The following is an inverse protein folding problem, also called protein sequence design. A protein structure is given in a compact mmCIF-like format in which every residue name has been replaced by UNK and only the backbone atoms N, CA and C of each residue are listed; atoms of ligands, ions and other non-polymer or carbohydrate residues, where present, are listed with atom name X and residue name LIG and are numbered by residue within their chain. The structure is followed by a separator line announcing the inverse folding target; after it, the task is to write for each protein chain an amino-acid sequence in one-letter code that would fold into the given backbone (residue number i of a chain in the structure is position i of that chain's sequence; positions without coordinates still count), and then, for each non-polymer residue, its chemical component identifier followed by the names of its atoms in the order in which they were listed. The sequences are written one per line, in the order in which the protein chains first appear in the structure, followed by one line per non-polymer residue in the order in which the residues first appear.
data_IF_333706209441
#
_entry.id   IF_333706209441
#
_cell.length_a   1.000
_cell.length_b   1.000
_cell.length_c   1.000
_cell.angle_alpha   90.00
_cell.angle_beta   90.00
_cell.angle_gamma   90.00
#
_symmetry.space_group_name_H-M   'P 1'
#
loop_
_entity.id
_entity.type
_entity.pdbx_description
1 polymer ?
#
# COMPACT_ATOMS: atom_id res chain seq x y z
N UNK A 1 6.23 -5.55 2.80
CA UNK A 1 5.04 -6.78 2.96
C UNK A 1 5.29 -6.64 4.75
N UNK A 2 4.26 -7.30 5.24
CA UNK A 2 3.96 -7.32 6.69
C UNK A 2 4.36 -9.10 6.40
N UNK A 3 5.55 -9.90 7.30
CA UNK A 3 5.82 -11.28 6.65
C UNK A 3 4.98 -11.96 8.21
N UNK A 4 4.67 -13.04 8.22
CA UNK A 4 4.48 -13.87 9.55
C UNK A 4 5.77 -14.31 10.24
N UNK A 5 5.77 -15.00 11.49
CA UNK A 5 5.95 -15.53 11.88
C UNK A 5 6.59 -16.88 11.38
N UNK A 6 7.97 -17.37 11.28
CA UNK A 6 7.52 -18.77 10.87
C UNK A 6 7.59 -20.05 11.45
N UNK A 7 6.77 -19.55 12.87
CA UNK A 7 6.28 -20.68 13.84
C UNK A 7 4.64 -20.60 13.40
N UNK A 8 3.82 -19.53 12.46
CA UNK A 8 2.81 -19.18 12.29
C UNK A 8 1.84 -19.48 11.19
N UNK A 9 3.31 -19.67 10.00
CA UNK A 9 3.05 -19.78 8.62
C UNK A 9 2.30 -21.21 7.85
N UNK A 10 2.38 -21.94 9.37
CA UNK A 10 2.02 -23.87 9.09
C UNK A 10 0.08 -23.47 9.71
N UNK A 11 -0.40 -22.15 10.29
CA UNK A 11 -1.63 -21.82 10.10
C UNK A 11 -2.42 -21.41 8.81
N UNK A 12 -1.49 -20.91 8.12
CA UNK A 12 -2.09 -20.11 6.90
C UNK A 12 -1.98 -21.16 5.69
N UNK A 13 -2.79 -22.47 5.72
CA UNK A 13 -2.55 -23.59 4.64
C UNK A 13 -3.25 -22.96 3.67
N UNK A 14 -3.10 -23.17 2.41
CA UNK A 14 -4.14 -23.14 1.01
C UNK A 14 -3.52 -24.35 0.30
N UNK A 15 -4.64 -24.97 -0.32
CA UNK A 15 -5.12 -25.94 -1.16
C UNK A 15 -4.89 -25.10 -2.71
N UNK A 16 -3.73 -26.00 -3.51
CA UNK A 16 -3.84 -25.69 -4.92
C UNK A 16 -3.76 -26.63 -6.09
N UNK A 17 -4.69 -26.97 -7.18
CA UNK A 17 -4.11 -27.14 -8.23
C UNK A 17 -4.04 -26.61 -9.52
N UNK A 18 -3.30 -26.83 -10.40
CA UNK A 18 -3.25 -26.31 -11.70
C UNK A 18 -4.16 -26.93 -12.90
N UNK A 19 -4.68 -27.64 -12.40
CA UNK A 19 -5.83 -28.60 -13.53
C UNK A 19 -6.57 -29.67 -12.46
N UNK A 20 -7.64 -30.19 -12.60
CA UNK A 20 -8.33 -30.79 -12.43
C UNK A 20 -7.92 -32.16 -12.16
N UNK A 21 -6.83 -32.96 -13.30
CA UNK A 21 -6.06 -34.06 -13.28
C UNK A 21 -4.50 -33.91 -12.45
N UNK A 22 -4.51 -32.61 -12.44
CA UNK A 22 -2.76 -32.25 -11.80
C UNK A 22 -3.04 -32.40 -9.91
N UNK A 23 -2.25 -33.14 -9.16
CA UNK A 23 -2.19 -33.45 -8.00
C UNK A 23 -1.98 -32.50 -7.28
N UNK A 24 -3.02 -32.21 -6.21
CA UNK A 24 -3.31 -31.47 -5.15
C UNK A 24 -1.71 -30.67 -4.24
N UNK A 25 -1.24 -29.24 -4.09
CA UNK A 25 -0.68 -28.41 -3.58
C UNK A 25 -0.77 -28.16 -2.36
N UNK A 26 -0.23 -28.34 -1.14
CA UNK A 26 -0.44 -27.80 -0.39
C UNK A 26 0.59 -26.77 -0.28
N UNK A 27 0.71 -25.22 0.00
CA UNK A 27 0.89 -24.32 0.17
C UNK A 27 0.69 -23.31 1.94
N UNK A 28 1.76 -22.57 2.09
CA UNK A 28 1.72 -22.23 3.54
C UNK A 28 2.02 -20.42 3.12
N UNK A 29 0.99 -19.50 3.54
CA UNK A 29 1.66 -18.29 3.34
C UNK A 29 2.22 -17.58 4.03
N UNK A 30 2.99 -16.61 3.58
CA UNK A 30 4.22 -16.46 4.63
C UNK A 30 3.99 -14.69 5.01
N UNK A 31 3.16 -14.31 4.43
CA UNK A 31 2.88 -13.01 4.75
C UNK A 31 1.24 -13.15 5.50
N UNK A 32 1.12 -11.87 6.28
CA UNK A 32 -0.39 -11.09 6.42
C UNK A 32 -1.09 -11.02 5.03
N UNK A 33 -1.79 -11.90 5.24
CA UNK A 33 -2.78 -12.44 4.10
C UNK A 33 -4.56 -11.70 4.43
N UNK A 34 -4.84 -10.95 3.25
CA UNK A 34 -6.26 -10.31 3.45
C UNK A 34 -7.12 -11.12 3.46
N UNK A 35 -8.12 -10.97 4.56
CA UNK A 35 -9.30 -11.92 5.23
C UNK A 35 -9.29 -12.51 6.43
N UNK A 36 -7.68 -12.04 7.18
CA UNK A 36 -7.29 -12.87 8.51
C UNK A 36 -8.10 -11.27 9.34
N UNK A 37 -8.51 -11.72 10.51
CA UNK A 37 -9.83 -10.61 11.43
C UNK A 37 -8.19 -9.43 11.57
N UNK A 38 -7.06 -10.13 11.96
CA UNK A 38 -5.80 -9.23 12.63
C UNK A 38 -5.35 -8.19 11.28
N UNK A 39 -5.12 -8.63 9.87
CA UNK A 39 -4.95 -7.61 8.58
C UNK A 39 -4.96 -6.42 9.03
N UNK A 40 -6.22 -6.04 8.85
CA UNK A 40 -6.30 -4.47 8.90
C UNK A 40 -5.37 -3.61 10.08
N UNK A 41 -5.29 -3.82 11.15
CA UNK A 41 -4.60 -3.57 12.42
C UNK A 41 -3.27 -3.83 12.03
N UNK A 42 -2.68 -4.72 11.26
CA UNK A 42 -1.61 -4.81 11.41
C UNK A 42 -1.01 -3.87 10.21
N UNK A 43 -1.54 -3.67 8.73
CA UNK A 43 -1.42 -3.21 8.20
C UNK A 43 -1.34 -1.22 8.43
N UNK A 44 -2.16 -0.98 8.99
CA UNK A 44 -3.00 0.44 9.49
C UNK A 44 -1.31 0.77 10.67
N UNK A 45 -1.09 -0.06 12.26
CA UNK A 45 0.03 -0.26 12.53
C UNK A 45 0.93 0.35 12.16
N UNK A 46 1.77 -0.38 10.71
CA UNK A 46 2.86 -0.29 10.19
C UNK A 46 3.01 1.05 9.76
N UNK A 47 2.03 1.76 8.93
CA UNK A 47 1.61 2.86 8.47
C UNK A 47 2.05 3.25 9.99
N UNK A 48 1.14 3.76 10.96
CA UNK A 48 1.01 4.14 11.77
C UNK A 48 2.65 4.71 12.40
N UNK A 49 3.83 3.51 12.37
CA UNK A 49 4.88 3.32 13.20
C UNK A 49 5.93 4.16 12.21
N UNK A 50 5.75 4.07 10.75
CA UNK A 50 6.08 4.77 9.60
C UNK A 50 6.11 5.98 9.57
N UNK A 51 4.94 6.69 10.11
CA UNK A 51 4.70 7.87 10.49
C UNK A 51 5.66 8.89 11.64
N UNK A 52 5.67 8.14 12.91
CA UNK A 52 6.59 8.62 13.58
C UNK A 52 7.87 8.53 13.06
N UNK A 53 8.58 7.56 12.59
CA UNK A 53 9.93 7.14 11.95
C UNK A 53 10.18 8.10 11.24
N UNK A 54 9.57 8.61 10.38
CA UNK A 54 9.72 9.70 9.14
C UNK A 54 8.75 11.25 9.26
N UNK A 55 7.80 11.16 10.39
CA UNK A 55 7.18 12.42 10.40
C UNK A 55 8.35 14.08 9.98
N UNK A 56 9.65 14.27 10.71
CA UNK A 56 10.38 15.45 10.33
C UNK A 56 11.51 15.35 9.00
N UNK A 57 10.77 14.47 8.50
CA UNK A 57 11.80 13.82 6.62
C UNK A 57 10.73 14.47 5.81
N UNK A 58 9.17 14.24 5.90
CA UNK A 58 8.19 13.96 5.31
C UNK A 58 6.94 14.12 6.13
N UNK A 59 7.08 15.72 6.56
CA UNK A 59 5.59 15.88 7.44
C UNK A 59 4.15 15.88 6.71
N UNK A 60 3.78 16.53 5.17
CA UNK A 60 3.07 16.42 4.61
C UNK A 60 2.27 14.91 4.83
N UNK A 61 3.03 14.11 4.00
CA UNK A 61 2.75 12.63 3.72
C UNK A 61 2.51 11.92 4.96
N UNK A 62 3.21 12.28 6.16
CA UNK A 62 2.98 11.73 7.41
C UNK A 62 1.53 12.06 8.05
N UNK A 63 1.26 13.30 7.89
CA UNK A 63 -0.37 13.82 7.93
C UNK A 63 -1.19 12.90 7.40
N UNK A 64 -0.75 12.92 5.94
CA UNK A 64 -2.00 12.01 4.75
C UNK A 64 -1.93 10.21 5.16
N UNK A 65 -0.94 9.64 5.97
CA UNK A 65 -0.78 8.44 6.25
C UNK A 65 -1.59 8.09 7.23
N UNK A 66 -1.92 8.95 8.26
CA UNK A 66 -2.81 9.14 9.16
C UNK A 66 -4.05 8.70 9.75
N UNK A 67 -4.40 10.15 8.49
CA UNK A 67 -5.80 10.82 7.92
C UNK A 67 -6.77 10.15 6.73
N UNK A 68 -5.53 9.65 5.52
CA UNK A 68 -5.97 9.62 4.52
C UNK A 68 -6.32 8.32 4.11
N UNK A 69 -5.13 7.19 4.53
CA UNK A 69 -5.51 5.90 4.12
C UNK A 69 -6.75 5.25 4.64
N UNK A 70 -7.27 4.49 4.09
CA UNK A 70 -8.34 3.38 4.45
C UNK A 70 -8.01 1.79 4.09
N UNK A 71 -6.88 1.04 4.68
CA UNK A 71 -6.38 0.31 4.44
C UNK A 71 -4.98 0.27 3.65
N UNK A 72 -5.37 -0.57 2.13
CA UNK A 72 -4.39 -0.33 1.16
C UNK A 72 -4.52 1.06 0.08
N UNK A 73 -5.71 1.63 0.31
CA UNK A 73 -6.03 2.65 -0.11
C UNK A 73 -5.55 4.04 0.11
N UNK A 74 -4.95 5.06 -0.30
CA UNK A 74 -4.54 6.42 0.09
C UNK A 74 -5.59 7.18 -1.33
N UNK A 75 -7.01 7.57 -0.41
CA UNK A 75 -7.60 9.20 -0.76
C UNK A 75 -7.30 11.09 -0.33
N UNK A 76 -5.87 11.53 -1.08
CA UNK A 76 -5.94 12.58 -0.63
C UNK A 76 -5.54 13.43 -1.67
N UNK A 77 -5.98 14.88 -0.97
CA UNK A 77 -5.53 15.86 -2.30
C UNK A 77 -5.23 17.33 -1.73
N UNK A 78 -4.76 18.25 -2.19
CA UNK A 78 -5.07 19.33 -1.75
C UNK A 78 -5.78 20.52 -2.77
N UNK A 79 -5.89 22.09 -2.31
CA UNK A 79 -6.74 22.78 -3.48
C UNK A 79 -5.59 23.49 -3.91
N UNK A 80 -4.22 23.12 -3.47
CA UNK A 80 -3.27 23.87 -4.34
C UNK A 80 -2.07 22.86 -5.06
N UNK A 81 -1.89 22.92 -6.19
CA UNK A 81 -1.48 21.94 -7.40
C UNK A 81 0.22 21.71 -6.47
N UNK A 82 0.54 22.76 -6.54
CA UNK A 82 2.35 22.72 -5.80
C UNK A 82 2.30 21.84 -4.58
N UNK A 83 1.16 22.16 -3.28
CA UNK A 83 1.41 21.36 -2.02
C UNK A 83 0.36 19.86 -2.73
N UNK A 84 -0.06 19.60 -3.51
CA UNK A 84 -0.44 18.42 -4.15
C UNK A 84 0.99 17.55 -4.29
N UNK A 85 1.66 18.59 -5.51
CA UNK A 85 2.77 17.93 -5.69
C UNK A 85 3.97 17.60 -4.73
N UNK A 86 3.67 17.84 -3.59
CA UNK A 86 5.09 18.20 -2.60
C UNK A 86 4.41 16.53 -1.77
N UNK A 87 2.92 16.78 -1.31
CA UNK A 87 2.15 15.20 -1.19
C UNK A 87 2.99 14.22 -1.81
N UNK A 88 2.70 13.90 -2.54
CA UNK A 88 3.10 12.48 -3.80
C UNK A 88 4.05 12.82 -3.57
N UNK A 89 5.53 13.40 -3.86
CA UNK A 89 6.86 13.42 -3.89
C UNK A 89 6.88 12.57 -2.54
N UNK A 90 6.88 13.04 -1.01
CA UNK A 90 6.90 13.09 0.33
C UNK A 90 6.23 11.63 0.29
N UNK A 91 5.06 11.19 -0.53
CA UNK A 91 4.44 9.94 0.21
C UNK A 91 5.09 8.66 -0.91
N UNK A 92 5.63 8.93 -1.71
CA UNK A 92 6.56 8.19 -2.65
C UNK A 92 7.60 7.80 -1.69
N UNK A 93 8.47 8.79 -1.42
CA UNK A 93 9.75 8.99 -0.43
C UNK A 93 9.27 8.16 0.50
N UNK A 94 8.60 8.40 1.50
CA UNK A 94 8.21 7.74 2.65
C UNK A 94 7.83 6.74 3.02
N UNK A 95 6.71 6.56 1.76
CA UNK A 95 6.39 4.82 1.95
C UNK A 95 7.73 3.56 0.94
N UNK A 96 8.43 4.19 0.23
CA UNK A 96 9.73 3.42 0.23
C UNK A 96 10.74 3.13 1.01
N UNK A 97 10.65 4.54 1.86
CA UNK A 97 11.67 3.79 3.35
C UNK A 97 10.81 2.47 4.00
N UNK A 98 9.65 2.60 3.98
CA UNK A 98 8.80 1.59 4.99
C UNK A 98 8.54 0.21 3.34
N UNK A 99 9.55 0.52 2.34
CA UNK A 99 9.43 -0.97 1.59
C UNK A 99 8.31 -0.84 0.97
N UNK A 100 7.59 -0.28 0.98
CA UNK A 100 6.06 0.16 0.13
C UNK A 100 6.16 0.59 -1.21
N UNK A 101 4.84 0.42 -2.01
CA UNK A 101 4.89 1.11 -3.47
C UNK A 101 3.58 1.23 -3.61
N UNK A 102 3.34 2.82 -3.87
CA UNK A 102 1.68 3.27 -4.05
C UNK A 102 1.72 2.90 -6.19
N UNK A 103 0.46 2.19 -6.59
CA UNK A 103 0.38 2.24 -7.79
C UNK A 103 -0.90 2.47 -8.05
N UNK A 104 -1.35 2.59 -9.36
CA UNK A 104 -2.62 3.07 -9.82
C UNK A 104 -2.81 4.24 -9.42
N UNK A 105 -2.02 5.51 -9.72
CA UNK A 105 -2.12 6.63 -9.78
C UNK A 105 -2.82 7.61 -10.25
N UNK A 106 -4.30 8.15 -9.61
CA UNK A 106 -5.58 8.57 -10.35
C UNK A 106 -5.51 10.05 -9.60
N UNK A 107 -6.34 11.23 -10.46
CA UNK A 107 -6.66 12.30 -10.29
C UNK A 107 -7.64 13.05 -10.75
N UNK A 108 -8.43 13.81 -10.03
CA UNK A 108 -9.81 14.11 -10.67
C UNK A 108 -9.07 15.49 -11.28
N UNK A 109 -7.64 15.72 -10.99
CA UNK A 109 -7.91 16.94 -12.01
C UNK A 109 -7.57 16.55 -13.61
N UNK A 110 -8.03 17.41 -14.03
CA UNK A 110 -7.90 17.09 -15.91
C UNK A 110 -7.27 17.83 -16.24
N UNK A 111 -6.06 17.00 -17.22
CA UNK A 111 -4.73 17.37 -17.40
C UNK A 111 -4.82 18.27 -18.99
N UNK A 112 -5.02 19.48 -19.18
CA UNK A 112 -4.64 20.67 -20.70
C UNK A 112 -3.38 19.71 -20.46
N UNK A 113 -2.72 19.25 -19.47
CA UNK A 113 -1.14 19.74 -19.19
C UNK A 113 -0.41 18.59 -18.49
N UNK A 114 -0.99 16.99 -19.17
CA UNK A 114 -0.31 16.24 -18.24
C UNK A 114 0.74 15.67 -19.03
N UNK A 115 2.04 16.41 -19.36
CA UNK A 115 3.33 15.53 -19.45
C UNK A 115 4.17 14.96 -18.15
N UNK A 116 3.77 15.22 -17.30
CA UNK A 116 4.42 15.14 -16.14
C UNK A 116 3.74 13.39 -14.93
N UNK A 117 2.58 13.51 -15.39
CA UNK A 117 2.07 12.44 -14.47
C UNK A 117 1.60 10.53 -15.59
N UNK A 118 2.91 9.81 -14.89
CA UNK A 118 2.46 8.80 -15.23
C UNK A 118 1.05 7.82 -15.05
N UNK A 119 -0.22 8.82 -15.11
CA UNK A 119 -1.67 8.12 -14.61
C UNK A 119 -1.41 6.10 -15.27
N UNK A 120 -1.38 5.59 -14.27
CA UNK A 120 -1.33 4.13 -15.29
C UNK A 120 -2.95 3.86 -14.59
N UNK A 121 -3.50 4.45 -15.94
CA UNK A 121 -5.02 4.25 -16.11
C UNK A 121 -5.34 2.84 -16.10
N UNK A 122 -5.90 2.15 -15.28
CA UNK A 122 -6.04 0.63 -15.36
C UNK A 122 -7.16 0.72 -16.77
N UNK A 123 -6.28 -0.03 -17.91
CA UNK A 123 -7.11 -0.27 -18.98
C UNK A 123 -7.98 -1.67 -18.55
N UNK A 124 -9.02 -1.84 -18.07
CA UNK A 124 -9.61 -3.01 -18.01
C UNK A 124 -9.66 -3.93 -19.25
#
# INVERSE_FOLDING_TARGET
MIELNESQTRLQKFLWKNSKSSPTKVYELRTVTYGTISAPYLATKVLQQLTLDEEKNSPLASKVLLQDFYMDDCLSGSSEFTEFETIQSELRQLLQRGGMTLHKWCSSYSPTTAQEFPLERNTA
#
